data_IF_321524807835
#
_entry.id   IF_321524807835
#
_cell.length_a   1.000
_cell.length_b   1.000
_cell.length_c   1.000
_cell.angle_alpha   90.00
_cell.angle_beta   90.00
_cell.angle_gamma   90.00
#
_symmetry.space_group_name_H-M   'P 1'
#
loop_
_entity.id
_entity.type
_entity.pdbx_description
1 polymer ?
#
# COMPACT_ATOMS: atom_id res chain seq x y z
N UNK A 1 -14.52 -6.70 -23.63
CA UNK A 1 -12.78 -6.98 -22.87
C UNK A 1 -11.62 -6.35 -23.61
N UNK A 2 -11.41 -5.14 -23.06
CA UNK A 2 -10.52 -4.21 -23.32
C UNK A 2 -9.04 -4.35 -22.61
N UNK A 3 -7.43 -4.53 -23.19
CA UNK A 3 -6.52 -4.62 -22.71
C UNK A 3 -6.45 -3.70 -22.19
N UNK A 4 -5.98 -3.49 -20.84
CA UNK A 4 -5.92 -1.87 -20.20
C UNK A 4 -4.33 -2.04 -20.63
N UNK A 5 -3.62 -0.58 -20.91
CA UNK A 5 -2.79 -0.45 -21.59
C UNK A 5 -1.61 0.16 -20.43
N UNK A 6 -0.69 -1.24 -20.17
CA UNK A 6 0.22 -1.25 -18.88
C UNK A 6 0.53 0.31 -19.01
N UNK A 7 0.55 0.81 -17.44
CA UNK A 7 1.04 2.45 -16.91
C UNK A 7 2.37 2.07 -15.75
N UNK A 8 3.88 1.98 -15.89
CA UNK A 8 4.38 1.98 -15.21
C UNK A 8 4.85 3.43 -14.23
N UNK A 9 4.58 3.59 -13.53
CA UNK A 9 5.17 5.13 -12.26
C UNK A 9 5.69 4.71 -11.28
N UNK A 10 6.64 5.98 -11.01
CA UNK A 10 8.03 6.03 -10.56
C UNK A 10 7.77 7.20 -9.39
N UNK A 11 8.88 7.36 -8.59
CA UNK A 11 8.50 8.40 -7.50
C UNK A 11 10.62 8.25 -7.15
N UNK A 12 10.94 9.30 -6.70
CA UNK A 12 12.01 9.48 -5.88
C UNK A 12 12.25 9.73 -4.25
N UNK A 13 12.74 9.29 -3.66
CA UNK A 13 12.74 9.20 -2.03
C UNK A 13 13.52 10.65 -2.24
N UNK A 14 12.97 11.30 -1.08
CA UNK A 14 13.08 12.93 -0.58
C UNK A 14 14.13 12.57 1.00
N UNK A 15 14.67 13.63 1.10
CA UNK A 15 15.77 13.44 2.65
C UNK A 15 15.12 13.78 3.69
N UNK A 16 14.02 13.49 3.59
CA UNK A 16 12.94 13.34 4.64
C UNK A 16 12.26 12.35 4.76
N UNK A 17 12.60 10.94 5.79
CA UNK A 17 12.07 9.30 4.43
C UNK A 17 9.96 9.42 5.05
N UNK A 18 9.67 8.67 4.27
CA UNK A 18 8.14 9.03 4.51
C UNK A 18 8.10 8.21 6.16
N UNK A 19 6.68 8.94 6.48
CA UNK A 19 6.37 8.69 8.09
C UNK A 19 5.48 7.46 7.56
N UNK A 20 5.78 6.52 9.03
CA UNK A 20 4.95 5.40 9.33
C UNK A 20 3.29 5.60 10.13
N UNK A 21 3.18 6.75 10.52
CA UNK A 21 2.04 7.34 10.23
C UNK A 21 0.93 6.17 10.69
N UNK A 22 0.83 5.22 12.15
CA UNK A 22 -0.20 4.30 12.13
C UNK A 22 0.67 2.77 12.32
N UNK A 23 -0.31 1.85 12.30
CA UNK A 23 -0.03 0.24 12.29
C UNK A 23 0.80 0.15 13.58
N UNK A 24 1.47 -0.97 13.11
CA UNK A 24 2.06 -1.78 14.24
C UNK A 24 2.81 -1.01 14.98
N UNK A 25 3.45 0.06 15.12
CA UNK A 25 4.19 0.76 15.93
C UNK A 25 4.30 0.41 17.31
N UNK A 26 5.87 0.38 17.56
CA UNK A 26 5.62 0.38 19.28
C UNK A 26 5.48 1.62 19.92
N UNK A 27 5.94 2.91 19.40
CA UNK A 27 5.28 4.17 19.63
C UNK A 27 3.54 4.53 20.23
N UNK A 28 3.18 4.52 21.06
CA UNK A 28 1.80 4.74 21.28
C UNK A 28 1.29 5.75 20.75
N UNK A 29 1.55 6.71 20.97
CA UNK A 29 0.98 8.33 20.69
C UNK A 29 0.80 7.57 18.99
N UNK A 30 1.68 6.93 17.94
CA UNK A 30 1.25 6.79 16.95
C UNK A 30 0.81 5.66 15.93
N UNK A 31 0.60 4.64 17.50
CA UNK A 31 0.36 3.20 16.68
C UNK A 31 -0.80 3.32 16.43
N UNK A 32 -2.04 2.08 15.77
CA UNK A 32 -3.05 1.95 15.56
C UNK A 32 -3.28 2.55 14.48
N UNK A 33 -5.13 2.86 14.18
CA UNK A 33 -5.33 3.46 13.12
C UNK A 33 -5.22 5.12 13.29
N UNK A 34 -5.02 5.65 12.12
CA UNK A 34 -4.18 6.95 11.99
C UNK A 34 -4.87 7.59 10.62
N UNK A 35 -5.25 8.86 10.46
CA UNK A 35 -5.37 9.40 8.95
C UNK A 35 -4.24 9.50 8.23
N UNK A 36 -3.99 8.74 6.92
CA UNK A 36 -3.36 8.63 6.20
C UNK A 36 -2.89 10.13 4.80
N UNK A 37 -3.90 10.92 4.98
CA UNK A 37 -4.04 12.46 4.26
C UNK A 37 -2.39 12.95 4.24
N UNK A 38 -1.90 12.89 5.50
CA UNK A 38 -0.49 13.59 5.43
C UNK A 38 0.63 12.94 4.43
N UNK A 39 0.58 11.25 4.61
CA UNK A 39 1.03 10.21 3.87
C UNK A 39 1.06 10.43 2.49
N UNK A 40 -0.39 10.70 1.84
CA UNK A 40 -0.63 10.37 1.26
C UNK A 40 -0.35 11.70 -0.19
N UNK A 41 -0.15 12.90 0.46
CA UNK A 41 0.27 13.85 -0.32
C UNK A 41 1.83 14.32 -0.63
N UNK A 42 2.52 13.04 -0.22
CA UNK A 42 3.83 12.87 -0.44
C UNK A 42 3.99 12.19 -2.17
N UNK A 43 5.24 13.07 -2.38
CA UNK A 43 5.87 12.70 -4.17
C UNK A 43 6.07 11.53 -4.02
N UNK A 44 6.63 10.66 -3.03
CA UNK A 44 7.28 9.70 -2.93
C UNK A 44 6.39 8.87 -2.22
N UNK A 45 5.09 8.84 -2.26
CA UNK A 45 4.14 7.79 -2.17
C UNK A 45 3.28 7.27 -2.97
N UNK A 46 3.22 6.42 -4.00
CA UNK A 46 2.55 6.50 -4.78
C UNK A 46 0.79 5.53 -4.12
N UNK A 47 -0.09 6.48 -4.55
CA UNK A 47 -1.22 5.93 -4.33
C UNK A 47 -2.10 5.48 -5.35
N UNK A 48 -2.82 4.11 -4.91
CA UNK A 48 -3.36 3.32 -5.86
C UNK A 48 -5.10 3.43 -5.44
N UNK A 49 -5.87 3.38 -6.29
CA UNK A 49 -7.11 3.60 -5.41
C UNK A 49 -8.31 3.10 -6.17
N UNK A 50 -9.09 2.09 -5.90
CA UNK A 50 -10.01 1.24 -6.56
C UNK A 50 -11.25 2.08 -6.97
N UNK A 51 -12.23 1.76 -7.32
CA UNK A 51 -13.28 2.53 -7.65
C UNK A 51 -14.34 2.22 -6.66
N UNK A 52 -15.13 3.18 -6.26
CA UNK A 52 -16.11 2.95 -5.21
C UNK A 52 -16.82 1.72 -4.97
N UNK A 53 -16.68 1.07 -3.98
CA UNK A 53 -17.42 0.00 -3.41
C UNK A 53 -18.91 -0.28 -3.64
N UNK A 54 -19.56 -1.15 -4.29
CA UNK A 54 -21.23 -0.96 -4.25
C UNK A 54 -21.03 -1.72 -3.58
N UNK A 55 -20.76 -2.91 -3.20
CA UNK A 55 -21.21 -4.17 -2.05
C UNK A 55 -20.08 -3.97 -0.95
N UNK A 56 -20.31 -4.45 0.60
CA UNK A 56 -19.09 -4.65 1.45
C UNK A 56 -18.38 -5.96 1.06
N UNK A 57 -17.08 -5.96 1.32
CA UNK A 57 -15.64 -7.01 0.84
C UNK A 57 -14.92 -6.81 2.65
N UNK A 58 -14.93 -8.36 3.28
CA UNK A 58 -14.56 -8.37 4.28
C UNK A 58 -13.29 -8.90 3.88
N UNK A 59 -12.39 -8.03 4.30
CA UNK A 59 -10.96 -9.27 4.57
C UNK A 59 -10.68 -9.53 5.96
N UNK A 60 -10.40 -10.73 5.88
CA UNK A 60 -9.71 -11.49 7.00
C UNK A 60 -9.01 -12.04 6.89
N UNK A 61 -7.57 -11.79 6.92
CA UNK A 61 -6.71 -12.98 6.73
C UNK A 61 -5.20 -12.09 6.87
N UNK A 62 -4.65 -12.56 5.61
CA UNK A 62 -3.16 -11.47 5.13
C UNK A 62 -3.15 -11.14 3.90
N UNK A 63 -3.62 -10.15 3.53
CA UNK A 63 -3.38 -9.67 2.12
C UNK A 63 -2.09 -10.10 1.52
N UNK A 64 -1.54 -9.78 0.35
CA UNK A 64 -0.44 -10.07 0.04
C UNK A 64 -0.77 -8.77 -1.72
N UNK A 65 0.81 -8.46 -1.94
CA UNK A 65 1.05 -7.97 -3.10
C UNK A 65 1.81 -8.15 -3.72
N UNK A 66 2.07 -8.90 -5.45
CA UNK A 66 3.09 -8.84 -6.12
C UNK A 66 2.99 -7.92 -7.07
N UNK A 67 4.61 -7.21 -6.98
CA UNK A 67 5.17 -6.05 -7.33
C UNK A 67 6.02 -6.36 -8.56
N UNK A 68 6.15 -5.67 -9.64
CA UNK A 68 7.15 -5.91 -10.70
C UNK A 68 7.67 -4.13 -10.53
N UNK A 69 9.14 -4.64 -10.24
CA UNK A 69 10.03 -3.54 -9.83
C UNK A 69 11.65 -2.82 -10.32
N UNK A 70 11.65 -1.53 -10.72
CA UNK A 70 12.87 -0.86 -10.88
C UNK A 70 13.27 -0.10 -10.27
N UNK A 71 14.57 0.59 -10.39
CA UNK A 71 14.63 1.31 -9.81
C UNK A 71 16.37 1.29 -8.67
N UNK A 72 16.51 1.82 -8.20
CA UNK A 72 17.75 2.14 -6.84
C UNK A 72 17.42 0.95 -5.95
N UNK A 73 18.63 0.65 -5.67
CA UNK A 73 18.20 -0.35 -4.37
C UNK A 73 17.46 -0.40 -3.05
N UNK A 74 16.94 -0.95 -2.70
CA UNK A 74 16.57 -1.15 -0.85
C UNK A 74 15.08 -1.41 -1.01
N UNK A 75 14.17 -1.41 0.10
CA UNK A 75 13.21 -1.60 0.76
C UNK A 75 12.22 -1.14 -0.10
N UNK A 76 10.85 -2.26 -0.47
CA UNK A 76 9.63 -1.45 -0.86
C UNK A 76 8.32 -1.38 0.59
N UNK A 77 7.66 -0.90 0.75
CA UNK A 77 6.74 -0.91 1.47
C UNK A 77 5.24 -0.71 1.08
N UNK A 78 4.28 -1.61 1.80
CA UNK A 78 3.17 -1.44 1.23
C UNK A 78 2.10 -1.27 2.28
N UNK A 79 1.17 -0.34 2.28
CA UNK A 79 -0.20 0.13 2.99
C UNK A 79 -1.26 -0.38 2.25
N UNK A 80 -2.36 -1.04 2.91
CA UNK A 80 -3.87 -0.92 2.30
C UNK A 80 -4.25 0.31 3.67
N UNK A 81 -4.99 1.20 2.95
CA UNK A 81 -6.17 1.90 3.60
C UNK A 81 -7.57 2.49 2.99
N UNK A 82 -8.63 1.94 4.15
CA UNK A 82 -9.77 2.30 3.77
C UNK A 82 -10.38 3.67 3.29
N UNK A 83 -10.84 4.20 2.41
CA UNK A 83 -11.14 5.71 2.11
C UNK A 83 -12.65 5.66 2.14
N UNK A 84 -12.77 6.10 3.38
CA UNK A 84 -14.52 6.67 3.31
C UNK A 84 -15.09 7.74 2.36
N UNK A 85 -16.52 7.83 2.10
CA UNK A 85 -17.36 9.00 1.41
C UNK A 85 -16.57 9.96 1.23
N UNK A 86 -16.27 10.82 2.60
CA UNK A 86 -16.14 11.79 3.42
C UNK A 86 -14.71 12.38 2.74
N UNK A 87 -13.96 11.14 2.31
CA UNK A 87 -12.43 11.01 1.54
C UNK A 87 -11.59 10.79 3.14
N UNK A 88 -12.06 10.76 4.19
CA UNK A 88 -11.11 10.26 5.29
C UNK A 88 -10.29 8.88 4.72
N UNK A 89 -9.14 8.90 4.43
CA UNK A 89 -8.39 7.56 4.87
C UNK A 89 -7.55 7.19 5.95
N UNK A 90 -8.05 5.44 5.87
CA UNK A 90 -7.40 5.20 7.07
C UNK A 90 -6.49 4.12 7.05
N UNK A 91 -5.54 3.52 7.69
CA UNK A 91 -4.57 2.83 7.52
C UNK A 91 -5.59 1.34 8.21
N UNK A 92 -5.50 0.25 7.39
CA UNK A 92 -5.73 -1.08 7.84
C UNK A 92 -4.70 -2.00 7.96
N UNK A 93 -3.68 -2.25 7.28
CA UNK A 93 -2.53 -3.24 7.28
C UNK A 93 -1.36 -2.86 6.53
N UNK A 94 -0.43 -3.21 6.83
CA UNK A 94 0.95 -3.02 5.99
C UNK A 94 2.01 -4.26 6.11
N UNK A 95 2.74 -3.87 5.23
CA UNK A 95 3.88 -4.98 4.87
C UNK A 95 5.23 -4.44 4.05
N UNK A 96 6.29 -4.98 4.39
CA UNK A 96 7.76 -4.34 3.79
C UNK A 96 8.40 -5.59 3.05
N UNK A 97 9.59 -5.50 1.98
CA UNK A 97 10.31 -6.24 1.72
C UNK A 97 11.48 -6.72 2.24
N UNK A 98 12.31 -7.29 2.17
CA UNK A 98 13.43 -7.42 2.78
C UNK A 98 14.51 -6.63 1.73
N UNK A 99 15.81 -6.21 2.32
CA UNK A 99 16.50 -4.62 2.09
C UNK A 99 16.98 -4.33 0.48
N UNK A 100 16.72 -5.41 -0.29
CA UNK A 100 17.01 -5.10 -2.08
C UNK A 100 16.01 -5.98 -2.78
N UNK A 101 15.30 -5.89 -3.03
CA UNK A 101 14.35 -6.63 -3.71
C UNK A 101 14.46 -6.41 -5.36
N UNK A 102 14.61 -7.18 -6.14
CA UNK A 102 14.94 -6.86 -7.45
C UNK A 102 13.95 -7.52 -8.36
N UNK A 103 13.37 -6.81 -9.68
CA UNK A 103 12.70 -7.80 -10.20
C UNK A 103 10.90 -7.90 -9.94
N UNK A 104 10.38 -9.05 -9.98
CA UNK A 104 9.24 -9.58 -8.74
C UNK A 104 9.61 -9.70 -7.97
N UNK A 105 8.58 -8.89 -6.28
CA UNK A 105 8.70 -9.51 -5.36
C UNK A 105 7.24 -9.75 -4.51
N UNK A 106 7.25 -10.44 -3.83
CA UNK A 106 5.62 -10.37 -3.42
C UNK A 106 6.13 -10.35 -1.90
N UNK A 107 4.95 -9.50 -1.40
CA UNK A 107 4.68 -8.29 -0.21
C UNK A 107 3.79 -9.42 0.77
N UNK A 108 4.04 -10.01 1.48
CA UNK A 108 2.63 -10.74 2.74
C UNK A 108 2.29 -9.14 3.66
N UNK A 109 1.22 -8.68 4.05
CA UNK A 109 0.99 -7.80 4.66
C UNK A 109 0.45 -8.31 6.29
N UNK A 110 0.71 -7.93 7.20
CA UNK A 110 0.16 -7.82 8.40
C UNK A 110 -1.04 -8.60 7.90
N UNK A 111 -1.88 -9.51 8.87
CA UNK A 111 -2.88 -10.04 9.05
C UNK A 111 -4.26 -8.80 9.60
N UNK A 112 -5.14 -8.83 8.79
CA UNK A 112 -6.32 -7.79 8.71
C UNK A 112 -7.52 -8.47 8.84
N UNK A 113 -8.51 -7.94 9.73
CA UNK A 113 -10.08 -8.18 9.87
C UNK A 113 -10.65 -6.70 9.91
N UNK A 114 -10.87 -6.55 8.61
CA UNK A 114 -11.75 -5.25 7.95
C UNK A 114 -12.86 -5.37 7.45
N UNK A 115 -13.79 -4.58 6.95
CA UNK A 115 -14.83 -4.47 6.08
C UNK A 115 -15.00 -3.05 5.80
N UNK A 116 -14.61 -3.17 4.40
CA UNK A 116 -14.75 -1.91 3.39
C UNK A 116 -16.48 -1.82 3.42
N UNK A 117 -16.73 -1.17 3.85
CA UNK A 117 -18.67 -0.65 3.30
C UNK A 117 -18.63 -0.29 1.81
N UNK A 118 -19.99 -0.60 1.67
CA UNK A 118 -20.59 0.24 0.42
C UNK A 118 -19.86 1.68 0.08
N UNK A 119 -20.08 2.58 -0.68
CA UNK A 119 -19.51 4.02 -0.69
C UNK A 119 -18.19 4.20 -0.59
N UNK A 120 -17.23 3.32 -0.13
CA UNK A 120 -15.70 3.29 0.26
C UNK A 120 -15.23 3.11 -0.71
N UNK A 121 -13.89 3.53 -0.71
CA UNK A 121 -12.90 2.28 -1.53
C UNK A 121 -11.19 1.91 -0.97
N UNK A 122 -11.15 0.99 -1.75
CA UNK A 122 -9.58 0.51 -0.75
C UNK A 122 -8.38 1.13 -1.61
N UNK A 123 -7.69 1.60 -1.16
CA UNK A 123 -6.22 2.04 -1.26
C UNK A 123 -4.89 1.66 -0.61
N UNK A 124 -4.54 0.99 -2.34
CA UNK A 124 -2.54 0.82 -1.89
C UNK A 124 -1.80 2.37 -1.54
N UNK A 125 -1.20 1.86 -1.11
CA UNK A 125 0.38 3.15 -1.20
C UNK A 125 1.42 2.33 -1.28
N UNK A 126 2.40 2.95 -1.73
CA UNK A 126 3.51 2.42 -2.55
C UNK A 126 4.53 3.67 -1.60
N UNK A 127 5.68 3.11 -1.33
CA UNK A 127 6.72 4.14 -0.71
C UNK A 127 8.25 3.11 -0.69
N UNK A 128 8.90 3.82 -0.51
CA UNK A 128 10.17 3.18 -0.11
C UNK A 128 10.75 3.63 1.42
N UNK A 129 9.75 4.23 2.21
CA UNK A 129 9.52 3.97 3.73
C UNK A 129 8.38 3.98 4.32
N UNK A 130 8.50 3.73 6.02
CA UNK A 130 8.15 4.01 7.02
C UNK A 130 8.95 3.97 7.57
N UNK A 131 9.07 5.40 8.35
CA UNK A 131 10.12 5.79 9.22
C UNK A 131 9.68 6.01 10.43
N UNK A 132 9.91 5.78 11.84
CA UNK A 132 11.30 5.14 12.00
C UNK A 132 10.29 3.33 12.49
N UNK A 133 9.71 2.91 11.91
CA UNK A 133 9.26 1.72 12.16
C UNK A 133 9.87 1.12 11.19
N UNK A 134 10.39 1.09 10.35
CA UNK A 134 11.17 0.26 9.18
C UNK A 134 12.11 1.36 8.42
N UNK A 135 13.46 0.61 8.29
CA UNK A 135 14.70 1.31 7.85
C UNK A 135 14.26 2.53 6.96
N UNK A 136 14.82 3.60 6.98
CA UNK A 136 14.62 4.27 5.43
C UNK A 136 15.65 4.26 4.21
N UNK A 137 15.27 4.14 3.32
CA UNK A 137 15.99 4.50 1.56
C UNK A 137 16.75 5.05 1.89
N UNK A 138 18.17 5.59 0.92
CA UNK A 138 18.71 6.44 0.78
C UNK A 138 17.98 8.04 -0.07
N UNK A 139 18.32 8.80 0.39
CA UNK A 139 17.69 10.27 -0.56
C UNK A 139 17.73 9.99 -1.91
N UNK A 140 17.14 10.78 -2.82
CA UNK A 140 17.17 10.42 -4.21
C UNK A 140 17.45 9.24 -5.17
N UNK A 141 17.10 8.48 -4.44
CA UNK A 141 16.92 6.80 -4.83
C UNK A 141 15.09 7.09 -5.76
N UNK A 142 15.81 6.19 -7.00
CA UNK A 142 14.11 6.32 -8.02
C UNK A 142 14.10 4.96 -7.86
N UNK A 143 12.72 4.84 -8.08
CA UNK A 143 11.93 3.55 -7.51
C UNK A 143 10.67 4.14 -9.07
N UNK A 144 10.64 2.38 -9.56
CA UNK A 144 9.04 2.38 -10.74
C UNK A 144 9.01 1.15 -10.41
N UNK A 145 7.30 1.26 -10.17
CA UNK A 145 6.42 -0.19 -9.97
C UNK A 145 6.06 0.10 -11.65
N UNK A 146 6.36 -1.29 -12.50
CA UNK A 146 5.75 -2.03 -13.56
C UNK A 146 4.63 -2.21 -13.67
N UNK A 147 3.33 -1.68 -13.79
CA UNK A 147 1.83 -3.22 -14.39
C UNK A 147 2.13 -2.57 -15.96
N UNK A 148 3.22 -3.65 -16.72
CA UNK A 148 2.58 -3.90 -18.23
C UNK A 148 2.30 -5.55 -18.47
N UNK A 149 1.77 -5.65 -19.61
CA UNK A 149 1.17 -7.26 -19.78
C UNK A 149 2.25 -8.09 -19.57
N UNK A 150 3.48 -8.16 -19.60
CA UNK A 150 4.71 -9.23 -19.03
C UNK A 150 4.77 -9.20 -17.51
N UNK A 151 4.65 -8.05 -16.88
CA UNK A 151 4.94 -7.79 -15.45
C UNK A 151 3.93 -6.41 -15.23
N UNK A 152 3.15 -7.56 -14.57
CA UNK A 152 1.38 -7.08 -13.67
C UNK A 152 1.51 -7.32 -11.89
N UNK A 153 1.84 -6.09 -11.52
CA UNK A 153 1.87 -5.88 -10.45
C UNK A 153 0.16 -6.01 -9.51
N UNK A 154 0.12 -6.87 -8.83
CA UNK A 154 -0.73 -7.69 -8.54
C UNK A 154 -1.43 -7.35 -6.97
N UNK A 155 -2.73 -6.79 -6.30
CA UNK A 155 -3.37 -6.28 -5.09
C UNK A 155 -3.78 -8.17 -4.40
N UNK A 156 -3.59 -9.62 -3.88
CA UNK A 156 -4.28 -10.49 -3.46
C UNK A 156 -5.17 -9.94 -2.16
N UNK A 157 -6.37 -10.57 -2.17
CA UNK A 157 -7.12 -9.94 -0.81
C UNK A 157 -7.81 -11.30 -0.39
N UNK A 158 -7.40 -11.57 0.95
CA UNK A 158 -8.32 -12.95 1.65
C UNK A 158 -9.36 -12.40 2.07
N UNK A 159 -10.35 -12.10 1.38
CA UNK A 159 -11.88 -12.25 1.14
C UNK A 159 -12.49 -13.42 1.62
N UNK A 160 -13.62 -12.98 2.23
CA UNK A 160 -14.28 -14.30 2.79
C UNK A 160 -15.94 -13.47 2.44
N UNK A 161 -16.78 -14.22 1.92
CA UNK A 161 -17.99 -13.60 1.81
C UNK A 161 -19.05 -13.42 2.69
N UNK A 162 -19.63 -12.29 2.60
CA UNK A 162 -20.47 -11.60 3.75
C UNK A 162 -21.61 -12.65 3.94
N UNK A 163 -21.45 -12.78 5.81
CA UNK A 163 -22.80 -13.36 6.05
C UNK A 163 -23.42 -12.05 6.33
N UNK A 164 -24.74 -12.20 5.02
CA UNK A 164 -25.83 -11.41 5.63
C UNK A 164 -26.15 -11.65 7.31
N UNK A 165 -25.91 -10.54 7.90
CA UNK A 165 -26.87 -10.42 9.40
C UNK A 165 -28.15 -10.27 9.66
#
# INVERSE_FOLDING_TARGET
MGARAGSSRSFVTTAKPAPALGGTTLFPPDAGVKNQKKRERRADVLSYTCEELTEPVTIAGRPSVRLSIEGDPGPWFVRLCDVSLSGKSVNICDGVTGASPVGEVEITLSPAAHVLLPGHRLRLQVSADASPSYAAAPACSRRTILDVPERRSVLTLPTIAGVSA
#
